data_IF_510171724088
#
_entry.id   IF_510171724088
#
_cell.length_a   1.000
_cell.length_b   1.000
_cell.length_c   1.000
_cell.angle_alpha   90.00
_cell.angle_beta   90.00
_cell.angle_gamma   90.00
#
_symmetry.space_group_name_H-M   'P 1'
#
loop_
_entity.id
_entity.type
_entity.pdbx_description
1 polymer ?
#
# COMPACT_ATOMS: atom_id res chain seq x y z
N UNK A 1 -3.19 -20.13 -2.33
CA UNK A 1 -3.83 -20.94 -1.96
C UNK A 1 -3.76 -21.99 -0.54
N UNK A 2 -4.55 -22.62 -0.31
CA UNK A 2 -4.83 -23.51 1.27
C UNK A 2 -4.72 -25.03 0.74
N UNK A 3 -4.32 -25.58 1.92
CA UNK A 3 -4.20 -26.83 1.59
C UNK A 3 -5.62 -27.90 1.46
N UNK A 4 -5.92 -28.79 0.73
CA UNK A 4 -6.82 -29.36 0.11
C UNK A 4 -7.37 -29.56 1.70
N UNK A 5 -6.65 -30.75 2.68
CA UNK A 5 -7.19 -31.08 3.77
C UNK A 5 -7.66 -30.05 4.87
N UNK A 6 -7.54 -29.13 4.58
CA UNK A 6 -8.14 -28.01 5.47
C UNK A 6 -9.91 -27.73 5.25
N UNK A 7 -10.33 -27.49 4.03
CA UNK A 7 -11.83 -27.78 3.20
C UNK A 7 -12.62 -29.17 3.99
N UNK A 8 -11.11 -30.30 3.57
CA UNK A 8 -12.19 -31.40 3.23
C UNK A 8 -11.97 -31.55 5.27
N UNK A 9 -11.45 -31.51 6.25
CA UNK A 9 -11.78 -31.65 7.32
C UNK A 9 -13.26 -30.65 7.89
N UNK A 10 -13.26 -29.41 7.32
CA UNK A 10 -14.58 -28.98 8.12
C UNK A 10 -15.82 -29.90 7.42
N UNK A 11 -16.00 -30.10 5.84
CA UNK A 11 -16.96 -30.49 5.07
C UNK A 11 -17.51 -31.45 5.89
N UNK A 12 -16.64 -33.14 6.25
CA UNK A 12 -16.24 -33.84 7.38
C UNK A 12 -17.09 -33.87 8.46
N UNK A 13 -17.10 -32.77 9.05
CA UNK A 13 -17.54 -32.13 10.38
C UNK A 13 -19.19 -31.31 10.41
N UNK A 14 -19.30 -30.91 9.34
CA UNK A 14 -20.23 -29.98 9.40
C UNK A 14 -21.49 -30.83 8.03
N UNK A 15 -21.13 -31.56 7.20
CA UNK A 15 -22.18 -31.92 6.23
C UNK A 15 -21.90 -33.73 5.88
N UNK A 16 -23.15 -34.08 5.73
CA UNK A 16 -23.09 -35.44 5.49
C UNK A 16 -23.17 -36.05 3.23
N UNK A 17 -22.81 -37.18 3.57
CA UNK A 17 -22.86 -37.62 2.08
C UNK A 17 -23.83 -36.99 1.33
N UNK A 18 -23.62 -36.37 0.35
CA UNK A 18 -24.79 -35.75 -0.80
C UNK A 18 -25.42 -34.60 -0.66
N UNK A 19 -24.72 -33.50 0.59
CA UNK A 19 -25.11 -32.40 1.01
C UNK A 19 -24.26 -31.44 -0.04
N UNK A 20 -24.86 -30.53 -0.16
CA UNK A 20 -23.87 -29.23 -1.17
C UNK A 20 -23.71 -27.90 -0.19
N UNK A 21 -21.99 -28.03 -0.39
CA UNK A 21 -20.94 -26.98 0.09
C UNK A 21 -21.28 -25.89 -1.15
N UNK A 22 -21.70 -25.07 -0.55
CA UNK A 22 -20.82 -23.24 -1.20
C UNK A 22 -19.67 -22.76 -0.56
N UNK A 23 -18.89 -22.60 -1.62
CA UNK A 23 -18.01 -21.88 -1.40
C UNK A 23 -18.20 -20.19 -2.23
N UNK A 24 -18.57 -19.15 -1.71
CA UNK A 24 -18.36 -17.91 -2.08
C UNK A 24 -16.94 -17.14 -2.61
N UNK A 25 -16.61 -17.87 -2.44
CA UNK A 25 -14.47 -17.53 -2.96
C UNK A 25 -14.10 -18.36 -3.74
N UNK A 26 -14.26 -19.25 -4.31
CA UNK A 26 -13.79 -20.36 -4.56
C UNK A 26 -12.84 -20.27 -5.01
N UNK A 27 -11.65 -19.21 -5.39
CA UNK A 27 -10.34 -19.18 -5.97
C UNK A 27 -10.02 -20.21 -7.17
N UNK A 28 -9.24 -20.94 -6.52
CA UNK A 28 -8.53 -22.15 -7.08
C UNK A 28 -9.60 -23.32 -7.41
N UNK A 29 -10.46 -23.40 -6.73
CA UNK A 29 -11.57 -24.44 -7.10
C UNK A 29 -11.24 -25.63 -5.81
N UNK A 30 -10.48 -25.10 -4.69
CA UNK A 30 -10.38 -26.22 -3.82
C UNK A 30 -11.13 -27.03 -2.80
N UNK A 31 -12.18 -26.07 -2.59
CA UNK A 31 -13.16 -26.61 -1.81
C UNK A 31 -14.26 -27.68 -2.59
N UNK A 32 -15.06 -27.32 -3.84
CA UNK A 32 -15.00 -27.86 -5.29
C UNK A 32 -14.41 -29.20 -5.16
N UNK A 33 -13.22 -29.23 -5.11
CA UNK A 33 -12.26 -30.72 -5.08
C UNK A 33 -12.42 -31.87 -3.87
N UNK A 34 -12.47 -30.72 -3.15
CA UNK A 34 -12.72 -31.71 -1.55
C UNK A 34 -13.61 -32.08 -1.29
N UNK A 35 -15.17 -31.11 -1.57
CA UNK A 35 -16.33 -31.80 -1.46
C UNK A 35 -16.77 -33.40 -2.39
N UNK A 36 -16.10 -33.35 -3.68
CA UNK A 36 -16.39 -33.89 -4.57
C UNK A 36 -15.49 -35.07 -3.83
N UNK A 37 -14.64 -35.01 -3.44
CA UNK A 37 -13.86 -36.74 -3.02
C UNK A 37 -14.43 -36.80 -1.67
N UNK A 38 -15.08 -36.29 -1.26
CA UNK A 38 -16.19 -37.07 0.17
C UNK A 38 -17.52 -37.26 -0.42
N UNK A 39 -18.02 -37.33 -1.36
CA UNK A 39 -19.11 -37.91 -2.30
C UNK A 39 -20.18 -36.38 -1.47
N UNK A 40 -19.77 -35.56 -1.76
CA UNK A 40 -20.75 -34.00 -1.70
C UNK A 40 -21.00 -33.51 -2.61
N UNK A 41 -22.08 -32.68 -3.11
CA UNK A 41 -22.15 -31.45 -4.41
C UNK A 41 -21.64 -30.10 -3.93
N UNK A 42 -21.26 -29.67 -4.84
CA UNK A 42 -20.65 -28.33 -4.17
C UNK A 42 -21.07 -26.95 -5.35
N UNK A 43 -20.75 -25.93 -5.27
CA UNK A 43 -21.33 -24.43 -5.86
C UNK A 43 -20.36 -23.52 -5.69
N UNK A 44 -19.48 -22.96 -6.23
CA UNK A 44 -18.90 -22.04 -5.72
C UNK A 44 -18.98 -21.20 -6.16
N UNK A 45 -18.38 -19.60 -6.16
CA UNK A 45 -18.31 -18.33 -7.00
C UNK A 45 -17.23 -18.45 -7.41
N UNK A 46 -16.41 -17.75 -8.78
CA UNK A 46 -15.11 -16.81 -8.41
C UNK A 46 -15.14 -15.54 -9.54
N UNK A 47 -15.40 -14.68 -9.02
CA UNK A 47 -15.06 -13.41 -10.15
C UNK A 47 -14.15 -13.12 -11.21
N UNK A 48 -12.75 -13.94 -11.06
CA UNK A 48 -11.51 -13.97 -11.72
C UNK A 48 -12.17 -14.81 -12.56
N UNK A 49 -11.64 -14.76 -13.64
CA UNK A 49 -11.93 -15.65 -14.88
C UNK A 49 -10.43 -16.34 -14.60
N UNK A 50 -9.49 -15.71 -14.51
CA UNK A 50 -8.07 -16.56 -14.92
C UNK A 50 -7.57 -17.78 -13.84
N UNK A 51 -8.64 -18.25 -13.15
CA UNK A 51 -9.06 -19.29 -12.06
C UNK A 51 -9.40 -20.32 -13.25
N UNK A 52 -10.07 -19.90 -14.45
CA UNK A 52 -11.44 -21.21 -14.78
C UNK A 52 -10.45 -22.48 -15.45
N UNK A 53 -9.42 -21.90 -16.08
CA UNK A 53 -8.06 -22.95 -16.21
C UNK A 53 -7.81 -24.04 -15.03
N UNK A 54 -7.29 -23.21 -14.03
CA UNK A 54 -6.87 -23.83 -12.55
C UNK A 54 -8.01 -24.86 -12.50
N UNK A 55 -9.46 -24.43 -11.84
CA UNK A 55 -10.65 -24.60 -11.63
C UNK A 55 -11.02 -26.42 -12.78
N UNK A 56 -10.77 -25.77 -13.78
CA UNK A 56 -11.49 -27.07 -14.80
C UNK A 56 -10.53 -27.88 -14.66
N UNK A 57 -9.15 -27.94 -14.47
CA UNK A 57 -8.13 -28.99 -14.61
C UNK A 57 -8.41 -30.02 -13.20
N UNK A 58 -7.95 -29.25 -12.45
CA UNK A 58 -8.35 -29.24 -11.12
C UNK A 58 -9.83 -30.69 -10.57
N UNK A 59 -10.84 -30.64 -11.39
CA UNK A 59 -12.20 -30.17 -11.35
C UNK A 59 -11.94 -32.17 -12.31
N UNK A 60 -11.58 -32.04 -13.16
CA UNK A 60 -11.59 -32.79 -14.49
C UNK A 60 -9.89 -34.46 -14.18
N UNK A 61 -9.38 -33.84 -13.39
CA UNK A 61 -8.17 -34.49 -13.07
C UNK A 61 -8.67 -35.68 -12.02
N UNK A 62 -9.73 -35.61 -11.58
CA UNK A 62 -10.36 -36.92 -10.14
C UNK A 62 -11.45 -37.71 -11.28
N UNK A 63 -11.11 -38.92 -10.92
CA UNK A 63 -11.36 -40.42 -10.88
C UNK A 63 -12.70 -40.98 -11.28
N UNK A 64 -13.54 -39.31 -11.23
CA UNK A 64 -15.12 -39.16 -10.56
C UNK A 64 -15.92 -38.98 -11.84
N UNK A 65 -16.85 -39.28 -12.29
CA UNK A 65 -17.89 -38.96 -14.04
C UNK A 65 -18.71 -38.46 -13.44
N UNK A 66 -18.46 -37.41 -12.40
CA UNK A 66 -19.80 -36.34 -12.19
C UNK A 66 -19.52 -35.31 -13.07
N UNK A 67 -20.32 -34.92 -13.97
CA UNK A 67 -20.50 -33.62 -14.84
C UNK A 67 -20.31 -32.52 -13.77
N UNK A 68 -19.78 -31.78 -14.21
CA UNK A 68 -19.43 -29.80 -13.75
C UNK A 68 -19.85 -29.05 -14.01
N UNK A 69 -20.98 -28.15 -14.46
CA UNK A 69 -21.06 -26.82 -15.34
C UNK A 69 -21.13 -25.87 -15.03
N UNK A 70 -20.48 -24.99 -15.71
CA UNK A 70 -19.81 -23.76 -15.59
C UNK A 70 -21.03 -22.81 -15.76
N UNK A 71 -21.22 -22.12 -15.31
CA UNK A 71 -22.45 -20.91 -15.30
C UNK A 71 -21.34 -19.07 -15.49
N UNK A 72 -21.40 -18.74 -16.41
CA UNK A 72 -20.96 -17.28 -16.80
C UNK A 72 -21.68 -16.99 -16.56
N UNK A 73 -22.41 -15.46 -15.41
CA UNK A 73 -23.05 -14.08 -15.11
C UNK A 73 -22.66 -13.30 -16.31
N UNK A 74 -23.43 -12.72 -17.00
CA UNK A 74 -23.16 -11.74 -17.76
C UNK A 74 -23.39 -10.87 -16.92
N UNK A 75 -22.57 -9.86 -16.91
CA UNK A 75 -22.16 -8.31 -16.26
C UNK A 75 -23.24 -7.34 -16.34
N UNK A 76 -24.27 -7.36 -15.49
CA UNK A 76 -25.81 -6.40 -15.15
C UNK A 76 -24.64 -4.83 -15.28
N UNK A 77 -24.65 -3.74 -16.09
CA UNK A 77 -24.69 -2.49 -15.83
C UNK A 77 -25.45 -1.76 -14.89
N UNK A 78 -25.15 -2.30 -13.47
CA UNK A 78 -26.32 -1.58 -12.15
C UNK A 78 -25.26 -0.25 -11.84
N UNK A 79 -25.94 0.80 -11.98
CA UNK A 79 -25.20 1.50 -11.06
C UNK A 79 -25.96 1.26 -9.50
N UNK A 80 -25.15 0.39 -8.43
CA UNK A 80 -25.40 0.26 -7.10
C UNK A 80 -25.53 1.67 -6.34
N UNK A 81 -25.41 3.03 -6.73
CA UNK A 81 -25.42 3.71 -5.66
C UNK A 81 -26.62 4.27 -5.78
N UNK A 82 -27.24 4.20 -7.29
CA UNK A 82 -29.05 4.55 -7.40
C UNK A 82 -29.64 3.15 -7.02
N UNK A 83 -29.32 2.10 -6.98
CA UNK A 83 -30.01 1.16 -6.36
C UNK A 83 -30.17 1.19 -4.75
N UNK A 84 -29.19 1.50 -4.35
CA UNK A 84 -29.06 1.81 -2.88
C UNK A 84 -30.03 2.82 -2.15
N UNK A 85 -30.56 4.11 -3.12
CA UNK A 85 -31.33 4.99 -2.50
C UNK A 85 -32.48 4.81 -2.89
N UNK A 86 -32.74 3.66 -3.62
CA UNK A 86 -33.92 3.06 -3.57
C UNK A 86 -34.71 2.14 -2.69
N UNK A 87 -33.81 1.76 -1.84
CA UNK A 87 -34.04 1.11 -0.61
C UNK A 87 -35.19 1.72 -0.09
N UNK A 88 -35.95 0.84 1.00
CA UNK A 88 -36.48 1.71 1.87
C UNK A 88 -36.11 2.25 3.25
N UNK A 89 -34.82 1.87 3.21
CA UNK A 89 -33.86 2.08 4.72
C UNK A 89 -32.98 2.40 4.14
N UNK A 90 -32.40 3.66 4.24
CA UNK A 90 -30.77 3.41 4.14
C UNK A 90 -29.90 3.92 5.08
N UNK A 91 -29.27 2.73 6.19
CA UNK A 91 -28.35 3.11 7.28
C UNK A 91 -27.75 4.69 7.45
N UNK A 92 -28.04 5.33 8.14
CA UNK A 92 -26.86 6.48 8.35
C UNK A 92 -26.53 6.47 9.89
N UNK A 93 -24.98 6.12 9.68
CA UNK A 93 -24.38 5.85 11.11
C UNK A 93 -24.58 7.35 12.13
N UNK A 94 -25.09 7.20 13.05
CA UNK A 94 -25.05 8.36 13.93
C UNK A 94 -24.02 8.96 14.10
N UNK A 95 -22.99 8.00 14.63
CA UNK A 95 -21.89 8.69 15.09
C UNK A 95 -21.08 9.10 13.95
N UNK A 96 -20.67 10.27 13.50
CA UNK A 96 -19.74 10.32 12.31
C UNK A 96 -18.74 10.65 12.92
N UNK A 97 -17.60 9.21 12.72
CA UNK A 97 -16.09 9.43 13.35
C UNK A 97 -15.59 10.28 12.34
N UNK A 98 -14.61 11.11 12.99
CA UNK A 98 -13.37 11.92 12.34
C UNK A 98 -12.59 11.44 12.00
N UNK A 99 -12.43 11.10 10.92
CA UNK A 99 -11.32 9.68 9.94
C UNK A 99 -10.12 11.27 9.99
N UNK A 100 -9.61 11.14 11.42
CA UNK A 100 -8.44 11.99 11.58
C UNK A 100 -7.39 11.00 10.30
N UNK A 101 -7.43 9.78 10.36
CA UNK A 101 -6.53 8.91 9.82
C UNK A 101 -7.37 8.20 8.53
N UNK A 102 -6.83 8.30 6.97
CA UNK A 102 -7.62 7.60 6.37
C UNK A 102 -6.74 6.07 6.22
N UNK A 103 -7.56 5.81 6.30
CA UNK A 103 -7.01 4.06 5.96
C UNK A 103 -6.61 3.60 5.31
N UNK A 104 -6.84 4.32 4.27
CA UNK A 104 -6.22 4.03 2.30
C UNK A 104 -5.16 4.42 2.63
N UNK A 105 -4.43 5.76 3.69
CA UNK A 105 -3.25 6.03 3.53
C UNK A 105 -2.40 5.55 4.44
N UNK A 106 -3.28 4.34 5.35
CA UNK A 106 -1.95 3.54 6.24
C UNK A 106 -2.82 2.06 5.60
N UNK A 107 -1.28 1.57 4.56
CA UNK A 107 -1.61 0.43 4.21
C UNK A 107 -1.16 -0.92 5.65
N UNK A 108 -2.12 -1.07 6.13
CA UNK A 108 -2.15 -2.16 7.01
C UNK A 108 -3.17 -3.26 6.50
N UNK A 109 -2.39 -4.02 5.82
CA UNK A 109 -3.24 -5.57 5.78
C UNK A 109 -3.94 -5.72 4.50
N UNK A 110 -4.26 -6.90 4.14
CA UNK A 110 -4.44 -7.34 2.72
C UNK A 110 -4.58 -7.35 1.33
N UNK A 111 -3.48 -7.43 1.15
CA UNK A 111 -2.51 -8.15 -0.41
C UNK A 111 -3.74 -8.28 -1.35
N UNK A 112 -4.56 -7.45 -2.08
CA UNK A 112 -5.27 -7.68 -2.75
C UNK A 112 -4.80 -6.98 -4.25
N UNK A 113 -4.26 -5.72 -4.01
CA UNK A 113 -2.94 -5.45 -5.08
C UNK A 113 -1.91 -6.39 -5.88
N UNK A 114 -2.03 -7.20 -6.59
CA UNK A 114 -1.46 -7.65 -7.10
C UNK A 114 -0.21 -6.84 -7.86
N UNK A 115 0.70 -6.30 -6.95
CA UNK A 115 1.67 -5.74 -7.78
C UNK A 115 2.91 -5.66 -7.16
N UNK A 116 4.13 -6.26 -6.64
CA UNK A 116 5.22 -6.14 -6.41
C UNK A 116 5.69 -5.33 -5.45
N UNK A 117 6.32 -5.67 -5.06
CA UNK A 117 7.63 -4.54 -3.74
C UNK A 117 7.59 -3.04 -3.65
N UNK A 118 7.60 -2.65 -2.70
CA UNK A 118 7.53 -1.01 -2.36
C UNK A 118 8.28 -0.14 -3.58
N UNK A 119 7.79 0.05 -4.92
CA UNK A 119 8.19 0.87 -5.93
C UNK A 119 8.65 2.00 -4.86
N UNK A 120 10.02 2.45 -4.86
CA UNK A 120 10.20 3.97 -4.17
C UNK A 120 9.56 5.16 -5.23
N UNK A 121 8.67 5.33 -4.90
CA UNK A 121 7.74 6.66 -5.65
C UNK A 121 8.75 7.98 -5.91
N UNK A 122 9.24 7.74 -6.88
CA UNK A 122 10.16 8.71 -7.69
C UNK A 122 9.74 9.53 -7.79
N UNK A 123 9.61 11.22 -7.28
CA UNK A 123 9.28 12.12 -7.14
C UNK A 123 10.21 13.52 -8.12
N UNK A 124 9.71 14.77 -8.92
CA UNK A 124 10.79 15.26 -9.73
C UNK A 124 10.91 16.79 -8.31
N UNK A 125 11.92 17.17 -8.81
CA UNK A 125 11.46 19.03 -7.70
C UNK A 125 11.23 20.08 -8.46
N UNK A 126 10.19 20.32 -7.99
CA UNK A 126 9.44 21.43 -8.77
C UNK A 126 10.04 22.71 -8.25
N UNK A 127 10.19 23.26 -6.99
CA UNK A 127 10.96 24.11 -6.31
C UNK A 127 11.74 24.11 -5.36
N UNK A 128 12.86 24.95 -4.70
CA UNK A 128 13.20 24.79 -3.66
C UNK A 128 13.12 26.22 -2.85
N UNK A 129 11.99 25.75 -1.52
CA UNK A 129 11.76 27.38 -0.57
C UNK A 129 12.85 27.96 0.16
N UNK A 130 13.34 26.62 0.85
CA UNK A 130 14.19 26.72 1.44
C UNK A 130 14.91 25.64 1.56
N UNK A 131 15.87 25.50 2.75
CA UNK A 131 16.87 24.24 2.48
C UNK A 131 16.35 23.54 3.33
N UNK A 132 15.41 23.60 4.12
CA UNK A 132 14.67 23.14 5.38
C UNK A 132 13.02 22.65 4.37
N UNK A 133 12.61 23.66 3.52
CA UNK A 133 11.54 23.36 2.84
C UNK A 133 11.63 23.06 1.39
N UNK A 134 11.26 21.64 0.43
CA UNK A 134 11.61 21.41 -0.81
C UNK A 134 9.91 21.58 -1.49
N UNK A 135 9.55 21.82 -2.95
CA UNK A 135 8.62 21.50 -3.69
C UNK A 135 8.49 20.51 -4.35
N UNK A 136 7.80 18.94 -4.38
CA UNK A 136 7.93 18.11 -5.43
C UNK A 136 6.69 18.33 -6.34
N UNK A 137 6.38 17.15 -7.49
CA UNK A 137 5.62 16.81 -8.44
C UNK A 137 4.29 17.31 -7.68
N UNK A 138 3.44 17.87 -7.97
CA UNK A 138 2.11 17.43 -7.63
C UNK A 138 1.71 18.45 -6.68
N UNK A 139 2.52 19.41 -6.29
CA UNK A 139 2.68 20.71 -5.39
C UNK A 139 2.44 20.06 -3.56
N UNK A 140 3.09 19.15 -3.74
CA UNK A 140 4.01 18.70 -2.85
C UNK A 140 4.67 19.19 -1.87
N UNK A 141 4.68 19.99 -0.53
CA UNK A 141 5.68 20.53 0.36
C UNK A 141 5.77 19.56 1.27
N UNK A 142 7.41 19.44 1.20
CA UNK A 142 7.91 18.54 1.85
C UNK A 142 8.88 19.34 3.06
N UNK A 143 9.41 18.72 4.23
CA UNK A 143 9.87 19.74 5.36
C UNK A 143 11.57 18.63 6.08
N UNK A 144 12.53 18.93 5.32
CA UNK A 144 14.01 18.15 5.29
C UNK A 144 14.20 18.06 7.26
N UNK A 145 14.02 16.78 7.46
CA UNK A 145 14.35 16.30 8.69
C UNK A 145 16.31 16.88 9.22
N UNK A 146 15.90 17.22 10.68
CA UNK A 146 17.04 16.82 10.94
C UNK A 146 18.32 18.65 10.91
N UNK A 147 17.67 19.40 9.97
CA UNK A 147 18.11 20.10 9.26
C UNK A 147 17.72 21.72 10.01
N UNK A 148 18.81 22.65 10.15
CA UNK A 148 18.13 24.25 10.93
C UNK A 148 18.84 24.87 9.90
N UNK A 149 17.99 25.67 8.70
CA UNK A 149 18.63 27.01 8.39
C UNK A 149 19.64 27.96 9.14
N UNK A 150 20.61 28.38 8.20
CA UNK A 150 21.58 29.52 8.70
C UNK A 150 21.42 30.43 8.17
N UNK A 151 20.96 32.09 8.61
CA UNK A 151 20.64 32.89 7.45
C UNK A 151 21.98 33.31 7.15
N UNK A 152 22.72 33.47 7.31
CA UNK A 152 24.16 33.62 6.43
C UNK A 152 24.36 33.19 5.07
N UNK A 153 24.19 31.53 5.05
CA UNK A 153 24.47 30.97 3.76
C UNK A 153 23.38 30.33 3.43
N UNK A 154 22.05 31.01 3.41
CA UNK A 154 20.99 30.60 2.91
C UNK A 154 21.03 30.51 1.41
N UNK A 155 21.63 31.42 0.68
CA UNK A 155 21.33 31.71 -0.73
C UNK A 155 22.15 30.81 -1.01
N UNK A 156 23.31 30.36 -0.60
CA UNK A 156 24.82 29.11 -0.99
C UNK A 156 23.71 27.82 -0.92
N UNK A 157 23.26 27.75 0.26
CA UNK A 157 22.26 26.24 0.22
C UNK A 157 21.34 26.19 -0.73
N UNK A 158 20.71 27.36 -1.27
CA UNK A 158 19.43 27.23 -1.75
C UNK A 158 19.99 26.88 -3.21
N UNK A 159 21.44 27.60 -3.70
CA UNK A 159 21.71 27.32 -4.54
C UNK A 159 22.21 25.74 -5.09
N UNK A 160 22.92 25.20 -4.08
CA UNK A 160 23.47 24.13 -3.61
C UNK A 160 22.26 23.41 -4.00
N UNK A 161 21.15 23.23 -3.47
CA UNK A 161 20.00 22.06 -3.52
C UNK A 161 19.74 22.49 -4.96
N UNK A 162 19.52 23.42 -5.26
CA UNK A 162 19.24 23.50 -7.31
C UNK A 162 19.58 22.76 -8.10
N UNK A 163 21.89 23.05 -7.73
CA UNK A 163 22.39 21.87 -8.97
C UNK A 163 22.33 20.85 -8.95
N UNK A 164 22.31 20.41 -7.23
CA UNK A 164 22.01 19.29 -7.25
C UNK A 164 21.46 18.41 -7.43
N UNK A 165 19.74 18.73 -7.06
CA UNK A 165 18.64 18.45 -7.60
C UNK A 165 17.78 18.55 -8.79
N UNK A 166 18.44 19.61 -9.36
CA UNK A 166 17.81 19.79 -11.23
C UNK A 166 18.02 18.33 -11.90
N UNK A 167 17.16 17.73 -12.82
CA UNK A 167 16.77 17.06 -12.96
C UNK A 167 17.07 15.41 -12.99
N UNK A 168 17.28 15.52 -11.46
CA UNK A 168 17.10 14.59 -10.80
C UNK A 168 15.92 14.03 -10.47
N UNK A 169 15.64 12.34 -10.27
CA UNK A 169 14.65 11.88 -9.59
C UNK A 169 14.83 11.63 -8.28
N UNK A 170 13.91 12.15 -7.30
CA UNK A 170 13.94 12.12 -5.98
C UNK A 170 13.04 10.73 -5.52
N UNK A 171 13.46 10.40 -4.07
CA UNK A 171 12.24 9.48 -3.50
C UNK A 171 12.61 10.14 -2.00
N UNK A 172 11.42 9.92 -0.75
CA UNK A 172 11.38 10.11 0.52
C UNK A 172 11.04 9.27 1.26
N UNK A 173 11.66 8.81 2.32
CA UNK A 173 12.29 8.30 3.79
C UNK A 173 11.24 9.21 4.70
N UNK A 174 10.47 8.00 5.52
CA UNK A 174 10.12 8.93 6.61
C UNK A 174 10.38 8.49 7.73
N UNK A 175 10.66 9.38 8.95
CA UNK A 175 10.64 8.77 10.35
C UNK A 175 9.34 8.78 10.98
N UNK A 176 9.28 8.48 12.11
CA UNK A 176 8.27 8.39 13.52
C UNK A 176 6.96 8.91 13.03
N UNK A 177 7.87 10.22 13.08
CA UNK A 177 6.62 11.16 13.14
C UNK A 177 6.65 12.10 11.59
N UNK A 178 5.90 12.04 10.73
CA UNK A 178 5.22 12.59 9.58
C UNK A 178 5.17 13.85 9.26
N UNK A 179 4.57 14.58 9.97
CA UNK A 179 3.85 15.86 9.97
C UNK A 179 4.37 16.57 11.13
N UNK A 180 4.54 18.25 10.68
CA UNK A 180 4.96 18.89 11.71
C UNK A 180 3.66 19.88 12.13
N UNK A 181 3.66 20.56 13.06
CA UNK A 181 2.31 21.26 13.42
C UNK A 181 1.96 22.28 12.62
N UNK A 182 2.51 22.33 11.34
CA UNK A 182 1.88 23.58 10.42
C UNK A 182 1.37 22.12 9.51
N UNK A 183 1.49 21.28 9.20
CA UNK A 183 0.38 20.18 8.44
C UNK A 183 1.97 20.22 7.34
N UNK A 184 3.11 20.25 7.80
CA UNK A 184 4.20 20.18 6.47
C UNK A 184 4.50 18.50 6.75
N UNK A 185 4.88 17.71 5.13
CA UNK A 185 5.37 16.39 5.37
C UNK A 185 6.83 16.40 5.69
N UNK A 186 7.24 15.62 6.86
CA UNK A 186 8.49 15.73 7.82
C UNK A 186 9.25 14.14 6.96
N UNK A 187 10.52 14.52 6.21
CA UNK A 187 10.92 13.51 5.74
C UNK A 187 12.46 13.29 5.53
N UNK A 188 13.38 12.53 4.92
CA UNK A 188 14.46 12.19 4.88
C UNK A 188 14.58 12.32 2.71
N UNK A 189 15.61 13.46 2.29
CA UNK A 189 15.27 13.14 1.13
C UNK A 189 16.63 12.68 0.45
N UNK A 190 16.37 11.67 -0.75
CA UNK A 190 17.44 10.80 -0.88
C UNK A 190 17.47 11.19 -3.17
N UNK A 191 18.37 10.94 -3.59
CA UNK A 191 18.31 10.89 -4.97
C UNK A 191 18.32 9.29 -5.40
N UNK A 192 17.47 9.23 -6.30
CA UNK A 192 17.43 7.74 -7.37
C UNK A 192 18.91 6.83 -7.26
N UNK A 193 20.05 7.73 -6.60
CA UNK A 193 21.53 7.03 -6.77
C UNK A 193 21.65 6.82 -5.27
N UNK A 194 20.46 6.81 -4.37
CA UNK A 194 21.03 6.64 -2.57
C UNK A 194 21.71 7.48 -2.25
N UNK A 195 21.86 8.90 -2.93
CA UNK A 195 22.60 9.95 -2.51
C UNK A 195 21.64 10.50 -1.38
N UNK A 196 22.05 10.57 -0.05
CA UNK A 196 21.22 11.51 0.98
C UNK A 196 21.60 12.56 1.08
N UNK A 197 20.33 13.67 0.70
CA UNK A 197 20.62 14.93 0.49
C UNK A 197 20.46 15.81 2.04
N UNK A 198 19.79 15.12 3.31
CA UNK A 198 19.96 15.95 4.56
C UNK A 198 21.53 16.11 4.75
N UNK A 199 22.02 14.57 4.69
CA UNK A 199 23.21 14.74 5.45
C UNK A 199 24.42 15.21 4.43
N UNK A 200 24.49 15.70 3.10
CA UNK A 200 25.16 15.83 2.17
C UNK A 200 25.32 17.79 2.31
N UNK A 201 23.45 18.25 2.84
CA UNK A 201 23.97 19.48 3.55
C UNK A 201 24.61 19.85 4.51
N UNK A 202 24.53 19.38 5.70
CA UNK A 202 25.10 19.36 7.35
C UNK A 202 26.96 19.11 6.57
N UNK A 203 27.22 17.99 6.20
CA UNK A 203 28.77 17.39 6.03
C UNK A 203 29.60 18.67 4.97
N UNK A 204 28.69 19.98 4.23
CA UNK A 204 29.37 20.85 3.72
C UNK A 204 28.95 22.33 4.22
N UNK A 205 28.39 21.82 5.60
CA UNK A 205 28.25 22.70 6.36
C UNK A 205 27.75 24.34 5.66
N UNK A 206 26.39 24.17 5.15
CA UNK A 206 25.78 24.73 4.61
C UNK A 206 24.85 25.19 5.43
N UNK A 207 24.26 23.81 6.36
CA UNK A 207 22.95 24.28 7.28
C UNK A 207 23.51 23.86 8.72
N UNK A 208 23.01 24.20 9.69
CA UNK A 208 22.83 23.63 11.13
C UNK A 208 22.32 22.51 11.27
N UNK A 209 22.65 21.42 12.58
CA UNK A 209 21.71 20.32 12.90
C UNK A 209 20.71 20.67 14.00
N UNK A 210 19.45 20.04 13.16
CA UNK A 210 18.60 20.70 14.32
C UNK A 210 18.43 19.55 15.82
N UNK A 211 18.67 19.81 16.80
CA UNK A 211 18.49 19.58 17.93
C UNK A 211 17.09 19.74 18.60
N UNK A 212 16.46 20.11 18.70
CA UNK A 212 15.05 20.68 18.97
C UNK A 212 14.12 19.10 18.80
N UNK A 213 14.24 18.57 17.90
CA UNK A 213 13.28 16.97 17.66
C UNK A 213 14.30 15.90 17.93
N UNK A 214 13.92 14.80 18.41
CA UNK A 214 14.30 13.60 18.53
C UNK A 214 14.03 12.80 16.93
N UNK A 215 15.04 12.05 16.03
CA UNK A 215 15.16 11.56 14.88
C UNK A 215 15.96 10.74 14.93
N UNK A 216 15.90 9.63 13.85
CA UNK A 216 16.84 8.31 14.12
C UNK A 216 18.23 8.72 13.25
N UNK A 217 18.77 9.56 13.04
CA UNK A 217 19.81 9.78 12.23
C UNK A 217 20.90 10.84 12.99
N UNK A 218 20.05 11.39 14.21
CA UNK A 218 20.41 12.68 15.43
C UNK A 218 21.85 12.65 15.49
N UNK A 219 22.18 11.48 16.19
CA UNK A 219 23.59 10.93 16.45
C UNK A 219 24.65 10.95 15.17
N UNK A 220 24.20 10.26 14.09
CA UNK A 220 24.78 10.63 12.87
C UNK A 220 25.39 12.01 12.35
N UNK A 221 24.03 12.90 12.79
CA UNK A 221 23.86 14.12 11.91
C UNK A 221 24.83 15.37 12.75
N UNK A 222 25.04 14.93 14.18
CA UNK A 222 25.91 15.93 15.09
C UNK A 222 27.56 15.22 14.94
N UNK A 223 27.57 14.15 14.45
CA UNK A 223 29.00 13.41 14.68
C UNK A 223 29.39 14.14 12.83
N UNK A 224 28.22 14.55 11.86
CA UNK A 224 28.95 14.71 10.55
C UNK A 224 29.50 16.36 10.65
N UNK A 225 28.36 17.35 11.75
CA UNK A 225 28.93 18.44 12.11
C UNK A 225 30.45 18.86 12.61
N UNK A 226 30.65 17.99 13.54
CA UNK A 226 32.29 17.66 14.76
C UNK A 226 33.09 17.42 13.45
N UNK A 227 33.14 16.40 12.19
CA UNK A 227 34.10 16.45 11.50
C UNK A 227 34.68 17.22 10.67
N UNK A 228 35.68 17.27 10.74
CA UNK A 228 36.77 18.87 10.20
C UNK A 228 36.77 18.06 8.67
#
# INVERSE_FOLDING_TARGET
MFPEELPKRLIKMFSFVGDTVLDPFLGSGTTCLAARKLNRNSIGYEINKDFLSVIEQKLRADKYPQNFEIISQAKKDIDYKDEILKLPYIFKDPVKFDKKIDPKKLKFGSKIDNSSSQRETYYSVKDVVSPEIVVLDGDLKVRLIGIKENKEINDQAIQFLKAKLKGQKVFLKFDSTKYDSEGNLLCYLYLKNKTFINAHLIKNKLVNVNSSMNYKYKSSFLNYEDTV
#
